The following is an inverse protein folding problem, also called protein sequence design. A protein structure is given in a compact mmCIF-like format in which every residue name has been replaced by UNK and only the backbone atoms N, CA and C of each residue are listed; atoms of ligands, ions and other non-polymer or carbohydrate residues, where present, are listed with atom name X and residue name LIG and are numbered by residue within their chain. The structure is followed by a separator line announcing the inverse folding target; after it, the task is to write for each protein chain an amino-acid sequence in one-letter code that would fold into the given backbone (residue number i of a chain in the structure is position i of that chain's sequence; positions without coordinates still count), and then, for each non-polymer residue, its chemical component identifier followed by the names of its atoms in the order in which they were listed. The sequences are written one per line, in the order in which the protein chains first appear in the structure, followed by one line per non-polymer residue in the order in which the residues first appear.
data_IF_241214874703
#
_entry.id   IF_241214874703
#
_cell.length_a   1.000
_cell.length_b   1.000
_cell.length_c   1.000
_cell.angle_alpha   90.00
_cell.angle_beta   90.00
_cell.angle_gamma   90.00
#
_symmetry.space_group_name_H-M   'P 1'
#
loop_
_entity.id
_entity.type
_entity.pdbx_description
1 polymer ?
#
# COMPACT_ATOMS: atom_id res chain seq x y z
N UNK A 1 12.52 70.97 -30.14
CA UNK A 1 11.97 71.11 -31.72
C UNK A 1 11.13 70.65 -31.37
N UNK A 2 9.54 70.42 -31.08
CA UNK A 2 8.69 70.86 -31.80
C UNK A 2 8.49 69.36 -32.90
N UNK A 3 7.64 69.15 -32.81
CA UNK A 3 6.08 69.40 -33.33
C UNK A 3 4.94 67.87 -33.22
N UNK A 4 3.93 68.21 -32.52
CA UNK A 4 3.11 68.57 -33.31
C UNK A 4 2.17 67.51 -34.14
N UNK A 5 1.24 66.76 -34.20
CA UNK A 5 -0.17 67.58 -34.34
C UNK A 5 -0.90 66.39 -34.73
N UNK A 6 -2.01 66.48 -33.66
CA UNK A 6 -3.39 65.95 -34.18
C UNK A 6 -4.29 64.78 -34.74
N UNK A 7 -4.86 63.89 -33.99
CA UNK A 7 -6.60 64.31 -34.21
C UNK A 7 -7.21 64.15 -35.60
N UNK A 8 -7.93 63.20 -35.89
CA UNK A 8 -9.31 63.52 -36.08
C UNK A 8 -10.35 62.12 -36.02
N UNK A 9 -11.30 62.50 -35.60
CA UNK A 9 -12.77 61.49 -35.09
C UNK A 9 -12.99 61.68 -36.54
N UNK A 10 -14.03 61.00 -36.38
CA UNK A 10 -15.47 60.51 -37.34
C UNK A 10 -15.71 58.76 -36.87
N UNK A 11 -16.35 59.01 -35.97
CA UNK A 11 -18.49 59.21 -36.06
C UNK A 11 -18.28 58.38 -37.28
N UNK A 12 -19.53 56.94 -37.32
CA UNK A 12 -20.64 56.84 -37.94
C UNK A 12 -21.38 55.68 -37.12
N UNK A 13 -22.39 55.93 -36.54
CA UNK A 13 -23.66 55.35 -36.00
C UNK A 13 -24.45 54.45 -36.75
N UNK A 14 -25.10 53.72 -36.58
CA UNK A 14 -26.25 53.20 -36.58
C UNK A 14 -26.31 51.73 -37.50
N UNK A 15 -26.42 50.67 -37.49
CA UNK A 15 -27.94 49.77 -37.00
C UNK A 15 -28.06 49.36 -36.59
N UNK A 16 -28.89 48.98 -35.52
CA UNK A 16 -29.36 48.03 -34.45
C UNK A 16 -30.60 46.93 -35.13
N UNK A 17 -30.24 45.88 -35.38
CA UNK A 17 -31.25 44.62 -36.29
C UNK A 17 -31.24 43.89 -34.73
N UNK A 18 -32.25 43.82 -34.08
CA UNK A 18 -32.67 42.68 -33.08
C UNK A 18 -33.50 41.82 -33.83
N UNK A 19 -32.64 40.32 -33.98
CA UNK A 19 -33.19 39.53 -34.07
C UNK A 19 -33.34 38.65 -32.86
N UNK A 20 -34.48 38.85 -31.96
CA UNK A 20 -34.65 37.78 -30.98
C UNK A 20 -34.78 36.32 -31.93
N UNK A 21 -33.76 35.49 -31.72
CA UNK A 21 -34.41 33.96 -31.86
C UNK A 21 -34.56 33.78 -30.70
N UNK A 22 -35.75 32.94 -29.94
CA UNK A 22 -36.06 32.21 -28.86
C UNK A 22 -35.49 31.05 -28.57
N UNK A 23 -34.37 31.15 -28.59
CA UNK A 23 -33.37 29.54 -28.25
C UNK A 23 -34.08 29.26 -26.75
N UNK A 24 -35.14 28.76 -26.67
CA UNK A 24 -35.70 28.22 -25.78
C UNK A 24 -34.30 26.92 -25.03
N UNK A 25 -34.07 27.16 -23.77
CA UNK A 25 -33.45 25.81 -23.17
C UNK A 25 -33.82 24.90 -23.50
N UNK A 26 -33.36 24.03 -24.03
CA UNK A 26 -33.39 22.71 -23.99
C UNK A 26 -32.19 22.34 -22.37
N UNK A 27 -33.70 21.45 -21.89
CA UNK A 27 -33.31 21.13 -20.71
C UNK A 27 -32.41 20.20 -20.87
N UNK A 28 -30.87 19.85 -21.02
CA UNK A 28 -30.39 18.26 -20.95
C UNK A 28 -30.80 18.08 -19.89
N UNK A 29 -31.68 16.99 -20.09
CA UNK A 29 -32.12 15.79 -19.10
C UNK A 29 -30.06 15.55 -18.81
N UNK A 30 -29.46 15.56 -17.70
CA UNK A 30 -28.33 15.10 -17.33
C UNK A 30 -29.09 13.60 -17.33
N UNK A 31 -28.49 13.12 -18.08
CA UNK A 31 -27.91 11.50 -18.15
C UNK A 31 -26.97 11.85 -16.80
N UNK A 32 -27.77 11.05 -15.45
CA UNK A 32 -26.66 11.40 -14.46
C UNK A 32 -25.75 9.77 -14.60
N UNK A 33 -24.53 9.86 -14.51
CA UNK A 33 -23.30 9.58 -15.05
C UNK A 33 -23.89 7.99 -14.36
N UNK A 34 -24.23 7.50 -14.75
CA UNK A 34 -24.36 5.65 -14.43
C UNK A 34 -23.41 5.54 -13.41
N UNK A 35 -23.29 5.22 -12.20
CA UNK A 35 -22.05 4.83 -11.81
C UNK A 35 -21.98 3.83 -11.43
N UNK A 36 -21.15 3.17 -11.98
CA UNK A 36 -20.65 1.62 -12.49
C UNK A 36 -21.01 0.82 -11.40
N UNK A 37 -22.13 0.32 -11.29
CA UNK A 37 -21.99 -0.90 -9.52
C UNK A 37 -21.04 -1.67 -9.85
N UNK A 38 -20.12 -0.83 -9.49
CA UNK A 38 -18.38 -1.70 -9.45
C UNK A 38 -18.79 -2.73 -7.84
N UNK A 39 -19.25 -3.96 -7.75
CA UNK A 39 -18.81 -4.75 -6.82
C UNK A 39 -17.41 -4.06 -5.97
N UNK A 40 -17.33 -3.95 -4.95
CA UNK A 40 -16.23 -3.61 -4.29
C UNK A 40 -14.89 -5.10 -4.60
N UNK A 41 -13.96 -5.19 -4.98
CA UNK A 41 -13.20 -5.98 -4.85
C UNK A 41 -12.61 -6.81 -3.42
N UNK A 42 -12.53 -8.01 -3.61
CA UNK A 42 -12.49 -8.72 -2.40
C UNK A 42 -11.24 -9.44 -3.02
N UNK A 43 -10.12 -9.35 -2.37
CA UNK A 43 -9.23 -10.12 -2.08
C UNK A 43 -8.72 -11.10 -1.09
N UNK A 44 -8.77 -12.27 -1.44
CA UNK A 44 -8.39 -13.37 -0.42
C UNK A 44 -7.27 -14.22 -0.49
N UNK A 45 -5.88 -13.68 -0.03
CA UNK A 45 -4.73 -14.27 -0.33
C UNK A 45 -3.97 -15.23 1.17
N UNK A 46 -3.78 -16.50 0.67
CA UNK A 46 -3.21 -17.46 1.93
C UNK A 46 -1.49 -17.58 1.12
N UNK A 47 -0.82 -17.69 2.09
CA UNK A 47 0.71 -17.55 1.68
C UNK A 47 1.06 -18.68 3.04
N UNK A 48 1.96 -19.55 2.27
CA UNK A 48 3.01 -20.69 2.81
C UNK A 48 4.37 -19.84 3.08
N UNK A 49 4.87 -19.45 4.23
CA UNK A 49 6.42 -19.17 4.76
C UNK A 49 7.12 -20.50 5.10
N UNK A 50 8.69 -20.39 4.62
CA UNK A 50 8.98 -22.06 4.48
C UNK A 50 10.60 -21.70 4.89
N UNK A 51 11.55 -22.43 5.40
CA UNK A 51 12.83 -22.45 6.10
C UNK A 51 12.72 -24.03 5.59
N UNK A 52 13.48 -24.73 4.20
CA UNK A 52 13.01 -25.76 3.78
C UNK A 52 11.86 -26.56 4.03
N UNK A 53 11.28 -26.38 5.02
CA UNK A 53 10.02 -26.86 5.34
C UNK A 53 8.66 -25.65 5.97
N UNK A 54 7.80 -25.90 5.32
CA UNK A 54 6.67 -24.90 5.86
C UNK A 54 6.73 -24.55 7.62
N UNK A 55 6.53 -23.24 7.97
CA UNK A 55 6.84 -23.06 9.01
C UNK A 55 6.08 -21.73 9.21
N UNK A 56 5.34 -21.46 8.62
CA UNK A 56 4.64 -20.37 8.76
C UNK A 56 3.21 -20.01 7.87
N UNK A 57 2.26 -20.21 8.04
CA UNK A 57 0.90 -19.66 7.43
C UNK A 57 0.31 -18.30 7.28
N UNK A 58 -0.09 -17.40 6.27
CA UNK A 58 -0.55 -16.31 5.92
C UNK A 58 -1.34 -15.88 5.97
N UNK A 59 -2.58 -15.45 6.31
CA UNK A 59 -4.13 -14.81 5.24
C UNK A 59 -3.87 -13.79 5.54
N UNK A 60 -4.25 -12.78 4.05
CA UNK A 60 -4.78 -11.93 3.83
C UNK A 60 -5.79 -11.87 3.22
N UNK A 61 -6.69 -11.01 3.88
CA UNK A 61 -8.11 -10.67 3.33
C UNK A 61 -8.25 -8.59 2.88
N UNK A 62 -8.48 -8.61 2.14
CA UNK A 62 -8.74 -6.97 1.68
C UNK A 62 -9.73 -7.07 0.84
N UNK A 63 -10.46 -5.68 1.18
CA UNK A 63 -11.21 -5.31 0.28
C UNK A 63 -11.45 -3.95 -0.09
N UNK A 64 -11.66 -3.42 -1.16
CA UNK A 64 -11.36 -2.30 -1.79
C UNK A 64 -12.39 -1.83 -2.56
N UNK A 65 -13.23 -0.23 -2.43
CA UNK A 65 -13.92 0.23 -3.01
C UNK A 65 -13.31 1.37 -3.90
N UNK A 66 -13.86 2.13 -4.49
CA UNK A 66 -13.30 3.58 -5.15
C UNK A 66 -13.38 4.91 -3.97
N UNK A 67 -13.91 4.21 -2.60
CA UNK A 67 -13.88 5.26 -1.35
C UNK A 67 -13.13 4.87 -0.19
N UNK A 68 -13.08 4.11 0.01
CA UNK A 68 -12.71 3.25 0.69
C UNK A 68 -11.77 1.40 1.08
N UNK A 69 -11.07 1.19 1.91
CA UNK A 69 -10.27 -0.03 2.04
C UNK A 69 -10.53 -0.61 3.26
N UNK A 70 -10.70 -2.00 3.54
CA UNK A 70 -10.06 -2.46 4.47
C UNK A 70 -8.82 -3.59 4.35
N UNK A 71 -8.14 -4.27 4.80
CA UNK A 71 -7.51 -5.31 4.99
C UNK A 71 -6.89 -5.58 6.43
N UNK A 72 -7.06 -7.03 6.07
CA UNK A 72 -6.88 -8.13 7.29
C UNK A 72 -5.24 -8.88 7.17
N UNK A 73 -4.71 -9.24 8.06
CA UNK A 73 -3.63 -10.09 8.13
C UNK A 73 -3.66 -10.99 9.15
N UNK A 74 -3.68 -12.47 9.46
CA UNK A 74 -2.92 -13.39 10.12
C UNK A 74 -2.17 -13.77 9.86
N UNK A 75 -0.92 -14.19 10.83
CA UNK A 75 0.45 -14.82 10.52
C UNK A 75 0.19 -15.92 11.88
N UNK A 76 0.76 -16.94 11.36
CA UNK A 76 0.78 -17.90 12.30
C UNK A 76 1.95 -18.67 12.29
N UNK A 77 2.89 -19.35 13.27
CA UNK A 77 3.91 -19.92 13.08
C UNK A 77 3.47 -21.66 13.03
N UNK A 78 4.33 -22.52 12.23
CA UNK A 78 3.60 -23.79 12.07
C UNK A 78 4.31 -24.85 12.09
N UNK A 79 4.43 -25.71 12.70
CA UNK A 79 4.72 -27.31 12.49
C UNK A 79 6.05 -26.88 14.24
N UNK A 80 7.68 -27.55 13.72
CA UNK A 80 8.35 -27.14 14.40
C UNK A 80 8.42 -26.28 15.08
N UNK A 81 8.42 -24.72 14.78
CA UNK A 81 9.09 -23.73 14.57
C UNK A 81 7.63 -23.06 15.97
N UNK A 82 6.84 -23.31 15.52
CA UNK A 82 5.74 -22.87 16.87
C UNK A 82 6.31 -23.81 18.21
N UNK A 83 6.76 -24.79 18.22
CA UNK A 83 7.27 -25.49 19.58
C UNK A 83 8.46 -24.68 20.15
N UNK A 84 9.21 -23.87 19.28
CA UNK A 84 10.23 -23.09 19.40
C UNK A 84 10.06 -21.44 19.84
N UNK A 85 9.09 -20.94 18.58
CA UNK A 85 8.84 -19.65 19.06
C UNK A 85 7.21 -19.67 18.37
N UNK A 86 6.23 -19.46 19.24
CA UNK A 86 5.00 -19.37 19.38
C UNK A 86 4.49 -17.74 18.51
N UNK A 87 4.00 -17.43 17.65
CA UNK A 87 3.57 -16.58 16.56
C UNK A 87 2.19 -16.86 16.41
N UNK A 88 0.82 -15.87 16.75
CA UNK A 88 0.01 -15.36 16.31
C UNK A 88 -0.02 -14.05 16.18
N UNK A 89 0.28 -13.53 14.60
CA UNK A 89 0.27 -11.82 14.79
C UNK A 89 -1.60 -11.62 14.10
N UNK A 90 -2.03 -10.91 14.30
CA UNK A 90 -3.32 -10.33 13.59
C UNK A 90 -2.79 -8.93 13.73
N UNK A 91 -3.38 -8.18 12.44
CA UNK A 91 -3.25 -6.92 12.08
C UNK A 91 -4.64 -6.64 11.47
N UNK A 92 -5.42 -5.06 11.05
CA UNK A 92 -6.61 -4.96 10.79
C UNK A 92 -5.99 -3.43 10.28
N UNK A 93 -6.55 -3.23 9.37
CA UNK A 93 -6.25 -1.17 8.74
C UNK A 93 -7.58 -1.25 8.31
N UNK A 94 -7.64 0.19 8.48
CA UNK A 94 -8.66 0.72 7.25
C UNK A 94 -8.72 2.13 6.99
N UNK A 95 -8.82 2.79 5.81
CA UNK A 95 -8.63 4.05 5.73
C UNK A 95 -9.39 4.57 4.43
N UNK A 96 -9.22 5.45 3.63
CA UNK A 96 -9.72 5.84 2.64
C UNK A 96 -9.30 5.68 0.81
N UNK A 97 -9.84 5.36 0.16
CA UNK A 97 -9.10 5.32 -1.50
C UNK A 97 -9.24 7.04 -1.75
N UNK A 98 -8.16 7.73 -2.05
CA UNK A 98 -8.40 9.31 -2.89
C UNK A 98 -7.90 9.13 -4.14
N UNK A 99 -8.19 9.43 -4.86
CA UNK A 99 -7.63 9.63 -6.34
C UNK A 99 -7.34 8.33 -6.78
N UNK A 100 -7.86 7.30 -6.32
CA UNK A 100 -7.40 5.56 -6.61
C UNK A 100 -6.34 5.15 -5.55
N UNK A 101 -5.50 5.86 -5.06
CA UNK A 101 -4.43 5.53 -4.08
C UNK A 101 -5.06 5.85 -2.37
N UNK A 102 -4.71 4.27 -1.74
CA UNK A 102 -5.33 4.02 -0.58
C UNK A 102 -4.58 4.58 0.33
N UNK A 103 -5.13 6.00 1.45
CA UNK A 103 -4.66 6.64 2.66
C UNK A 103 -4.79 5.69 3.61
N UNK A 104 -3.87 5.72 4.52
CA UNK A 104 -4.05 5.37 6.33
C UNK A 104 -5.01 6.34 6.94
N UNK A 105 -6.04 5.69 8.27
CA UNK A 105 -6.84 6.09 8.84
C UNK A 105 -6.72 5.57 9.79
N UNK A 106 -6.78 4.01 9.76
CA UNK A 106 -6.39 3.23 11.39
C UNK A 106 -5.66 1.75 11.26
N UNK A 107 -4.77 1.29 11.94
CA UNK A 107 -4.28 0.24 11.98
C UNK A 107 -4.62 -0.16 13.79
N UNK A 108 -4.83 -1.37 13.94
CA UNK A 108 -4.50 -2.53 14.81
C UNK A 108 -3.56 -3.19 14.76
N UNK A 109 -3.04 -3.77 15.38
CA UNK A 109 -2.03 -5.23 15.90
C UNK A 109 -1.84 -5.79 16.85
N UNK A 110 -1.57 -7.53 16.77
CA UNK A 110 -1.53 -7.54 18.03
C UNK A 110 -0.76 -8.65 17.91
N UNK A 111 0.43 -9.85 18.79
CA UNK A 111 1.17 -11.09 18.58
C UNK A 111 0.23 -11.49 19.86
N UNK A 112 -0.92 -12.17 19.89
CA UNK A 112 -1.41 -12.99 20.65
C UNK A 112 -0.26 -14.08 21.57
N UNK A 113 0.26 -14.74 20.70
CA UNK A 113 0.91 -15.50 21.23
C UNK A 113 2.18 -15.07 22.08
N UNK A 114 2.46 -13.68 21.71
CA UNK A 114 3.92 -13.04 22.16
C UNK A 114 4.02 -13.06 23.86
N UNK A 115 5.21 -12.67 24.41
CA UNK A 115 5.33 -12.91 26.14
C UNK A 115 4.94 -11.67 26.84
N UNK A 116 4.41 -10.55 25.70
CA UNK A 116 3.80 -9.38 26.42
C UNK A 116 2.05 -9.10 25.71
N UNK A 117 1.91 -9.72 24.88
CA UNK A 117 0.50 -10.02 23.91
C UNK A 117 0.25 -8.50 23.98
N UNK A 118 1.27 -8.09 23.08
CA UNK A 118 0.73 -6.15 23.60
C UNK A 118 -0.14 -5.97 21.70
N UNK A 119 -1.32 -5.35 22.44
CA UNK A 119 -1.89 -4.74 21.09
C UNK A 119 -1.13 -3.11 21.01
N UNK A 120 -1.50 -2.90 19.62
CA UNK A 120 -1.05 -1.30 19.44
C UNK A 120 -2.11 -0.91 18.35
N UNK A 121 -2.34 0.33 18.42
CA UNK A 121 -3.55 1.07 17.51
C UNK A 121 -2.60 2.01 17.36
N UNK A 122 -2.82 2.38 16.06
CA UNK A 122 -2.62 3.97 15.37
C UNK A 122 -3.54 4.07 14.22
N UNK A 123 -3.57 5.66 14.83
CA UNK A 123 -5.01 6.19 14.15
C UNK A 123 -4.38 7.91 13.23
N UNK A 124 -4.35 7.89 12.04
CA UNK A 124 -3.89 8.78 10.85
C UNK A 124 -4.60 9.98 10.93
N UNK A 125 -4.45 10.94 11.13
CA UNK A 125 -4.83 12.54 11.02
C UNK A 125 -4.06 13.77 10.14
N UNK A 126 -4.77 14.55 9.32
CA UNK A 126 -3.44 15.63 8.53
C UNK A 126 -2.87 16.01 9.78
N UNK A 127 -2.66 16.04 10.72
CA UNK A 127 -1.66 16.84 11.18
C UNK A 127 -1.06 15.99 12.55
N UNK A 128 -1.20 14.48 12.65
CA UNK A 128 -0.54 13.70 13.53
C UNK A 128 -1.02 12.33 13.65
N UNK A 129 -0.16 11.40 13.57
CA UNK A 129 -0.53 9.65 13.90
C UNK A 129 -0.82 9.79 15.34
N UNK A 130 -1.53 9.40 16.36
CA UNK A 130 -2.01 9.16 17.67
C UNK A 130 -1.60 7.51 17.30
N UNK A 131 -0.89 7.10 18.65
CA UNK A 131 -0.67 5.85 18.99
C UNK A 131 -0.84 5.42 20.51
N UNK A 132 -1.57 4.88 20.58
CA UNK A 132 -1.82 3.66 21.73
C UNK A 132 -1.19 2.52 21.72
N UNK A 133 -0.66 1.95 23.11
CA UNK A 133 -0.47 0.28 23.31
C UNK A 133 -1.02 -0.16 24.97
N UNK A 134 -1.20 -1.57 24.54
CA UNK A 134 -1.70 -2.39 26.13
C UNK A 134 -0.87 -3.44 26.02
N UNK A 135 0.16 -3.67 26.76
CA UNK A 135 0.47 -2.56 27.81
C UNK A 135 1.60 -1.44 27.20
N UNK A 136 1.99 -0.60 27.51
CA UNK A 136 2.72 0.87 27.11
C UNK A 136 3.80 -0.02 26.40
N UNK A 137 4.48 0.94 25.46
CA UNK A 137 6.11 0.80 25.38
C UNK A 137 6.32 1.33 26.68
N UNK A 138 7.46 0.73 26.88
CA UNK A 138 8.69 1.38 27.93
C UNK A 138 9.35 2.65 27.37
N UNK A 139 9.56 2.69 25.80
CA UNK A 139 10.00 3.82 25.04
C UNK A 139 9.35 3.65 23.72
N UNK A 140 9.62 4.66 23.17
CA UNK A 140 9.18 4.92 21.61
C UNK A 140 10.70 4.50 20.62
N UNK A 141 11.71 3.78 21.23
CA UNK A 141 13.28 3.92 20.43
C UNK A 141 13.70 4.97 20.80
N UNK A 142 15.25 4.71 20.01
CA UNK A 142 15.97 5.73 20.33
C UNK A 142 16.85 6.30 18.64
N UNK A 143 16.45 6.61 17.95
CA UNK A 143 15.64 7.91 18.18
C UNK A 143 14.13 7.35 17.85
N UNK A 144 12.80 8.13 18.47
CA UNK A 144 11.88 7.51 18.01
C UNK A 144 11.63 8.43 16.95
N UNK A 145 10.32 7.69 16.45
CA UNK A 145 9.83 8.89 15.30
C UNK A 145 8.96 10.56 15.22
N UNK A 146 9.59 11.30 14.97
CA UNK A 146 9.23 12.21 14.82
C UNK A 146 7.61 12.58 14.20
N UNK A 147 7.06 14.15 14.69
CA UNK A 147 5.63 13.54 14.03
C UNK A 147 5.19 13.59 12.70
N UNK A 148 6.37 14.69 12.00
CA UNK A 148 6.23 14.76 10.35
C UNK A 148 6.87 13.08 10.17
N UNK A 149 7.88 13.08 10.43
CA UNK A 149 7.93 10.84 9.70
C UNK A 149 6.54 10.47 10.20
N UNK A 150 5.71 10.36 11.04
CA UNK A 150 5.13 9.57 11.38
C UNK A 150 3.64 9.85 10.47
N UNK A 151 3.30 10.89 10.31
CA UNK A 151 2.03 11.47 9.17
C UNK A 151 2.39 10.94 7.62
N UNK A 152 3.65 11.19 7.72
CA UNK A 152 4.02 11.32 5.82
C UNK A 152 4.18 9.53 5.43
N UNK A 153 4.17 8.41 6.60
CA UNK A 153 4.22 7.27 6.53
C UNK A 153 2.68 6.85 6.71
N UNK A 154 2.78 5.49 5.62
CA UNK A 154 1.34 4.94 6.05
C UNK A 154 1.84 3.87 6.68
N UNK A 155 0.63 2.64 7.37
CA UNK A 155 1.21 1.51 7.99
C UNK A 155 1.29 0.25 6.92
N UNK A 156 1.84 -0.33 7.04
CA UNK A 156 2.01 -1.79 6.68
C UNK A 156 0.94 -2.38 5.61
N UNK A 157 -0.17 -2.45 6.17
CA UNK A 157 -1.51 -2.87 5.18
C UNK A 157 -2.21 -1.85 4.25
N UNK A 158 -1.85 -0.42 4.40
CA UNK A 158 -2.03 0.55 3.85
C UNK A 158 -0.87 0.54 2.79
N UNK A 159 -0.05 -0.11 2.88
CA UNK A 159 1.50 0.43 1.78
C UNK A 159 0.82 -0.92 0.82
N UNK A 160 1.00 -2.21 1.55
CA UNK A 160 0.79 -3.15 0.89
C UNK A 160 -0.66 -2.92 0.14
N UNK A 161 -1.91 -2.64 0.55
CA UNK A 161 -3.11 -2.03 -0.77
C UNK A 161 -2.74 -1.21 -1.68
N UNK A 162 -1.54 -0.38 -1.11
CA UNK A 162 -1.21 0.52 -2.19
C UNK A 162 -0.12 -0.23 -3.19
N UNK A 163 0.38 -1.16 -3.05
CA UNK A 163 1.37 -2.12 -4.00
C UNK A 163 0.03 -3.46 -4.41
N UNK A 164 -1.14 -3.46 -4.39
CA UNK A 164 -2.32 -4.22 -4.49
C UNK A 164 -3.25 -3.20 -5.36
N UNK A 165 -2.97 -1.94 -5.65
CA UNK A 165 -4.19 -1.33 -6.38
C UNK A 165 -3.09 -0.31 -7.22
N UNK A 166 -1.62 -0.34 -7.55
CA UNK A 166 -0.54 0.11 -7.99
C UNK A 166 -0.95 -0.13 -9.47
N UNK A 167 -0.52 0.91 -10.41
CA UNK A 167 -1.08 1.13 -11.78
C UNK A 167 -0.44 -0.15 -12.58
N UNK A 168 -0.87 -0.54 -13.45
CA UNK A 168 -0.63 -1.57 -14.38
C UNK A 168 0.79 -1.22 -15.41
N UNK A 169 1.22 -0.16 -15.40
CA UNK A 169 2.26 0.46 -16.49
C UNK A 169 3.39 0.20 -15.26
N UNK A 170 3.22 1.01 -14.26
CA UNK A 170 4.38 0.83 -12.92
C UNK A 170 4.69 -0.33 -12.09
N UNK A 171 3.57 -1.15 -11.88
CA UNK A 171 3.87 -1.93 -11.16
C UNK A 171 3.73 -1.65 -9.61
N UNK A 172 4.32 -2.56 -8.50
CA UNK A 172 4.08 -2.09 -7.26
C UNK A 172 6.17 -2.10 -6.59
N UNK A 173 6.73 -1.83 -7.81
CA UNK A 173 7.86 -1.96 -7.27
C UNK A 173 8.97 -0.60 -7.71
N UNK A 174 8.46 0.62 -7.10
CA UNK A 174 8.70 1.81 -7.46
C UNK A 174 9.22 2.50 -6.40
N UNK A 175 10.42 3.06 -6.11
CA UNK A 175 10.71 4.19 -5.16
C UNK A 175 11.11 3.34 -4.22
N UNK A 176 10.72 4.18 -2.95
CA UNK A 176 10.81 3.99 -1.72
C UNK A 176 9.02 4.30 -0.78
N UNK A 177 8.91 3.04 -0.27
CA UNK A 177 7.79 3.33 0.24
C UNK A 177 8.07 3.50 1.75
N UNK A 178 7.37 4.41 2.58
CA UNK A 178 7.54 4.62 4.41
C UNK A 178 6.65 4.09 5.34
N UNK A 179 7.30 3.26 6.23
CA UNK A 179 6.10 2.39 7.01
C UNK A 179 6.24 3.14 8.38
N UNK A 180 5.34 3.02 8.92
CA UNK A 180 5.21 3.30 10.45
C UNK A 180 3.89 2.51 10.85
N UNK A 181 4.77 1.54 11.93
CA UNK A 181 3.41 0.26 12.72
C UNK A 181 2.92 1.05 13.95
N UNK A 182 3.23 2.27 14.26
CA UNK A 182 2.81 2.67 15.52
C UNK A 182 3.88 2.95 16.80
N UNK A 183 5.33 2.49 16.34
CA UNK A 183 6.59 2.28 16.50
C UNK A 183 7.75 2.64 15.92
N UNK A 184 7.87 1.59 15.55
CA UNK A 184 8.64 1.66 14.28
C UNK A 184 8.52 2.45 13.08
N UNK A 185 9.48 3.43 12.70
CA UNK A 185 9.45 3.75 11.13
C UNK A 185 10.88 2.81 10.18
N UNK A 186 10.32 2.82 8.98
CA UNK A 186 11.45 1.91 8.63
C UNK A 186 10.60 2.53 6.43
N UNK A 187 12.18 2.02 5.89
CA UNK A 187 11.58 2.48 4.77
C UNK A 187 12.03 1.12 3.93
N UNK A 188 11.00 1.06 2.76
CA UNK A 188 11.89 -0.39 2.17
C UNK A 188 11.85 0.47 0.73
N UNK A 189 13.04 0.52 0.11
CA UNK A 189 13.79 0.84 -0.93
C UNK A 189 13.58 -0.28 -2.46
N UNK A 190 12.52 -0.10 -3.40
CA UNK A 190 12.62 -0.71 -4.40
C UNK A 190 13.62 -0.59 -5.28
N UNK A 191 13.99 -1.36 -6.02
CA UNK A 191 15.08 -0.89 -6.98
C UNK A 191 14.78 -2.57 -8.20
N UNK A 192 14.73 -1.96 -9.68
CA UNK A 192 14.99 -3.08 -10.06
C UNK A 192 13.91 -3.67 -10.89
N UNK A 193 12.67 -3.55 -10.94
CA UNK A 193 11.69 -4.33 -12.06
C UNK A 193 12.18 -4.90 -12.79
N UNK A 194 12.15 -6.08 -13.00
CA UNK A 194 12.78 -7.09 -13.99
C UNK A 194 11.58 -8.27 -14.24
N UNK A 195 10.98 -8.38 -15.69
CA UNK A 195 10.18 -9.48 -15.71
C UNK A 195 11.09 -10.76 -15.55
N UNK A 196 10.06 -11.40 -14.73
CA UNK A 196 10.58 -12.77 -14.77
C UNK A 196 9.48 -14.29 -15.28
N UNK A 197 9.95 -15.65 -15.31
CA UNK A 197 8.99 -16.74 -16.06
C UNK A 197 7.75 -16.85 -14.56
N UNK A 198 6.80 -16.69 -15.01
CA UNK A 198 5.99 -17.27 -13.61
C UNK A 198 5.99 -19.13 -14.36
N UNK A 199 5.61 -19.56 -12.68
CA UNK A 199 5.97 -21.03 -12.32
C UNK A 199 4.48 -21.51 -12.75
N UNK A 200 4.21 -23.03 -12.52
CA UNK A 200 2.93 -23.60 -12.86
C UNK A 200 2.34 -23.44 -11.72
N UNK A 201 2.24 -23.24 -10.63
CA UNK A 201 1.73 -22.47 -9.73
C UNK A 201 0.98 -21.36 -9.76
N UNK A 202 1.90 -20.07 -10.47
CA UNK A 202 1.50 -18.99 -10.45
C UNK A 202 0.21 -18.67 -11.77
N UNK A 203 1.17 -19.90 -12.84
CA UNK A 203 0.23 -19.53 -14.13
C UNK A 203 -1.76 -20.12 -13.63
N UNK A 204 -1.47 -21.60 -12.90
CA UNK A 204 -2.86 -21.72 -12.26
C UNK A 204 -3.63 -20.78 -11.62
N UNK A 205 -2.95 -20.02 -10.97
CA UNK A 205 -4.19 -18.80 -10.72
C UNK A 205 -4.10 -17.67 -10.91
N UNK A 206 -3.76 -18.11 -12.65
CA UNK A 206 -4.16 -17.24 -13.70
C UNK A 206 -3.13 -15.39 -13.58
N UNK A 207 -2.47 -16.06 -13.39
CA UNK A 207 -1.68 -14.72 -13.14
C UNK A 207 -0.78 -13.95 -14.24
N UNK A 208 -0.22 -13.05 -14.76
CA UNK A 208 0.27 -12.30 -16.00
C UNK A 208 0.96 -10.97 -15.34
N UNK A 209 1.75 -10.33 -16.55
CA UNK A 209 2.83 -9.69 -16.26
C UNK A 209 3.73 -9.38 -14.93
N UNK A 210 4.85 -10.83 -14.62
CA UNK A 210 4.98 -10.92 -13.79
C UNK A 210 6.63 -9.72 -13.39
N UNK A 211 6.75 -9.26 -12.26
CA UNK A 211 7.48 -8.36 -11.81
C UNK A 211 8.24 -8.87 -10.68
N UNK A 212 9.50 -9.01 -10.83
CA UNK A 212 10.41 -9.65 -9.79
C UNK A 212 11.38 -8.20 -9.72
N UNK A 213 11.49 -7.64 -8.27
CA UNK A 213 11.83 -6.54 -7.53
C UNK A 213 12.58 -6.75 -6.18
N UNK A 214 14.30 -5.94 -6.19
CA UNK A 214 14.50 -6.03 -4.80
C UNK A 214 14.38 -5.13 -4.30
N UNK A 215 14.27 -5.42 -3.00
CA UNK A 215 14.01 -4.46 -1.55
C UNK A 215 15.17 -4.49 -0.59
N UNK A 216 15.51 -3.21 -0.43
CA UNK A 216 16.19 -2.73 0.81
C UNK A 216 15.11 -2.20 2.01
N UNK A 217 15.19 -3.41 3.17
CA UNK A 217 14.71 -2.64 4.14
C UNK A 217 16.02 -1.60 4.79
N UNK A 218 15.54 -0.49 5.66
CA UNK A 218 16.28 0.60 5.91
C UNK A 218 15.30 1.27 7.52
N UNK A 219 16.45 0.81 8.19
CA UNK A 219 15.47 1.62 9.53
C UNK A 219 15.62 2.63 10.05
N UNK A 220 14.45 3.61 9.99
CA UNK A 220 14.94 5.10 10.14
C UNK A 220 14.61 5.22 11.29
N UNK A 221 13.22 5.19 12.25
CA UNK A 221 13.96 6.05 14.13
C UNK A 221 12.12 4.43 14.57
N UNK A 222 12.40 4.29 15.95
CA UNK A 222 11.68 3.73 16.98
C UNK A 222 12.38 2.56 17.28
N UNK A 223 13.42 2.22 16.53
CA UNK A 223 14.24 1.27 17.40
C UNK A 223 15.23 0.91 18.38
N UNK A 224 15.33 0.04 18.81
CA UNK A 224 16.43 -0.06 20.01
C UNK A 224 17.43 0.41 19.21
N UNK A 225 18.43 1.25 20.10
CA UNK A 225 19.95 1.24 20.09
C UNK A 225 20.39 0.06 19.96
N UNK A 226 20.81 -0.03 18.85
CA UNK A 226 22.18 -1.39 18.67
C UNK A 226 22.98 -0.91 19.08
N UNK A 227 23.94 -1.58 19.80
CA UNK A 227 25.68 -1.63 19.79
C UNK A 227 26.26 -1.71 19.20
N UNK A 228 27.49 -1.20 18.58
CA UNK A 228 28.02 -0.86 17.58
C UNK A 228 27.88 -2.31 16.98
N UNK A 229 28.04 -3.09 17.42
CA UNK A 229 28.71 -4.49 17.08
C UNK A 229 27.75 -5.68 16.77
N UNK A 230 26.75 -5.49 16.96
CA UNK A 230 25.73 -6.53 16.42
C UNK A 230 25.26 -6.01 14.84
N UNK A 231 26.21 -6.79 14.16
CA UNK A 231 26.59 -7.26 12.80
C UNK A 231 25.28 -8.40 12.42
N UNK A 232 24.65 -9.10 12.81
CA UNK A 232 24.02 -9.93 13.09
C UNK A 232 22.35 -9.48 12.06
N UNK A 233 22.54 -8.25 12.12
CA UNK A 233 20.74 -7.85 12.38
C UNK A 233 19.89 -8.50 10.86
N UNK A 234 19.03 -8.58 11.08
CA UNK A 234 18.59 -9.87 10.42
C UNK A 234 17.44 -9.88 9.04
N UNK A 235 17.67 -8.11 8.52
CA UNK A 235 17.51 -7.54 7.07
C UNK A 235 18.27 -7.39 6.14
N UNK A 236 19.84 -7.12 6.74
CA UNK A 236 20.97 -6.48 5.74
C UNK A 236 21.13 -6.68 4.47
N UNK A 237 20.54 -8.18 3.66
CA UNK A 237 20.59 -8.37 2.47
C UNK A 237 19.71 -8.41 1.99
N UNK A 238 19.41 -7.49 0.95
CA UNK A 238 18.52 -6.92 0.03
C UNK A 238 17.23 -8.27 -0.10
N UNK A 239 15.99 -7.88 0.07
CA UNK A 239 14.83 -9.35 -0.16
C UNK A 239 14.56 -9.05 -1.55
N UNK A 240 14.08 -10.35 -2.09
CA UNK A 240 13.88 -10.53 -3.36
C UNK A 240 12.12 -10.64 -3.45
N UNK A 241 11.50 -9.62 -4.11
CA UNK A 241 10.02 -9.76 -4.30
C UNK A 241 9.39 -10.31 -5.40
N UNK A 242 8.59 -11.08 -5.67
CA UNK A 242 8.03 -10.99 -7.02
C UNK A 242 6.79 -11.27 -6.75
N UNK A 243 5.99 -10.30 -7.73
CA UNK A 243 4.95 -9.99 -8.07
C UNK A 243 4.27 -9.85 -9.72
N UNK A 244 2.84 -10.27 -9.63
CA UNK A 244 2.12 -10.45 -10.79
C UNK A 244 0.77 -9.85 -10.81
N UNK A 245 -0.03 -9.60 -12.11
CA UNK A 245 -1.06 -9.11 -11.90
C UNK A 245 -1.92 -10.41 -12.01
N UNK A 246 -3.32 -10.51 -11.16
CA UNK A 246 -4.74 -11.19 -11.45
C UNK A 246 -5.11 -10.83 -12.98
N UNK A 247 -4.82 -11.27 -13.59
CA UNK A 247 -5.67 -11.11 -15.35
C UNK A 247 -5.27 -9.18 -15.76
N UNK A 248 -5.06 -9.40 -16.93
CA UNK A 248 -4.53 -8.19 -17.27
C UNK A 248 -5.48 -6.66 -16.70
N UNK A 249 -4.45 -5.82 -16.37
CA UNK A 249 -5.23 -4.50 -15.78
C UNK A 249 -5.93 -4.81 -14.08
N UNK A 250 -5.45 -6.34 -13.85
CA UNK A 250 -6.03 -6.56 -12.39
C UNK A 250 -5.27 -6.17 -11.39
N UNK A 251 -5.24 -6.37 -10.18
CA UNK A 251 -4.47 -5.91 -8.96
C UNK A 251 -3.52 -6.90 -8.67
N UNK A 252 -2.25 -6.32 -8.33
CA UNK A 252 -0.99 -7.07 -8.04
C UNK A 252 -1.17 -7.58 -7.04
N UNK A 253 -0.49 -9.22 -6.74
CA UNK A 253 -0.39 -9.99 -6.13
C UNK A 253 1.24 -9.95 -5.57
N UNK A 254 1.45 -9.99 -4.53
CA UNK A 254 2.82 -10.86 -4.02
C UNK A 254 2.95 -12.46 -4.45
N UNK A 255 3.65 -12.62 -5.07
CA UNK A 255 3.64 -14.25 -5.82
C UNK A 255 4.37 -14.95 -4.70
N UNK A 256 5.70 -14.31 -4.46
CA UNK A 256 6.73 -14.60 -3.80
C UNK A 256 7.54 -13.80 -2.88
N UNK A 257 8.16 -14.22 -2.26
CA UNK A 257 9.06 -13.06 -1.15
C UNK A 257 10.36 -14.12 -0.58
N UNK A 258 11.44 -13.94 -1.37
CA UNK A 258 12.28 -14.60 -0.22
C UNK A 258 13.48 -13.70 0.35
N UNK A 259 14.05 -14.54 1.14
CA UNK A 259 15.36 -13.17 1.91
C UNK A 259 16.16 -14.63 2.61
N UNK A 260 17.29 -14.48 2.40
CA UNK A 260 18.57 -14.77 3.11
C UNK A 260 18.65 -14.87 4.90
N UNK A 261 18.57 -15.62 5.19
CA UNK A 261 18.58 -15.39 7.11
C UNK A 261 20.17 -16.60 7.25
N UNK A 262 20.17 -16.18 8.85
CA UNK A 262 21.38 -17.23 8.85
C UNK A 262 20.99 -18.84 9.27
N UNK A 263 19.56 -19.29 8.99
CA UNK A 263 19.24 -20.25 8.79
C UNK A 263 18.85 -21.13 7.33
N UNK A 264 19.07 -20.23 6.22
CA UNK A 264 19.22 -20.60 4.96
C UNK A 264 18.17 -19.48 4.23
N UNK A 265 17.63 -19.60 3.10
CA UNK A 265 16.42 -18.78 2.55
C UNK A 265 15.43 -19.27 3.01
N UNK A 266 14.58 -18.00 3.69
CA UNK A 266 13.03 -17.87 3.78
C UNK A 266 12.24 -17.43 2.74
N UNK A 267 11.62 -18.61 2.36
CA UNK A 267 10.80 -17.98 1.55
C UNK A 267 8.96 -17.98 1.65
N UNK A 268 8.69 -16.90 1.36
CA UNK A 268 6.71 -17.07 1.18
C UNK A 268 6.35 -17.28 0.23
N UNK A 269 5.06 -17.82 -0.42
CA UNK A 269 4.73 -18.38 -1.50
C UNK A 269 3.20 -18.29 -1.37
N UNK A 270 2.58 -17.50 -2.77
CA UNK A 270 1.29 -17.18 -2.62
C UNK A 270 0.80 -19.33 -2.61
N UNK A 271 0.13 -19.76 -1.91
CA UNK A 271 -0.50 -21.08 -2.11
C UNK A 271 -1.91 -21.20 -2.44
N UNK A 272 -2.84 -19.82 -2.13
CA UNK A 272 -4.30 -19.82 -2.02
C UNK A 272 -4.64 -18.83 -2.40
N UNK A 273 -5.32 -18.34 -3.65
CA UNK A 273 -5.93 -16.91 -3.70
C UNK A 273 -7.22 -17.34 -4.19
N UNK A 274 -8.67 -16.67 -3.86
CA UNK A 274 -9.89 -16.15 -4.22
C UNK A 274 -9.98 -14.18 -4.76
N UNK A 275 -10.75 -14.30 -5.80
CA UNK A 275 -10.46 -12.93 -5.99
C UNK A 275 -12.26 -12.49 -6.91
N UNK A 276 -12.93 -11.73 -6.45
CA UNK A 276 -14.10 -10.75 -6.02
C UNK A 276 -14.25 -9.74 -6.57
N UNK A 277 -14.89 -9.53 -7.66
CA UNK A 277 -15.07 -8.29 -7.72
C UNK A 277 -14.34 -7.72 -9.00
N UNK A 278 -13.98 -6.59 -9.16
CA UNK A 278 -13.26 -5.37 -9.77
C UNK A 278 -12.00 -4.34 -9.09
N UNK A 279 -11.39 -4.37 -9.76
CA UNK A 279 -10.16 -3.47 -9.56
C UNK A 279 -11.39 -1.98 -9.06
N UNK A 280 -11.01 -1.16 -7.98
CA UNK A 280 -11.33 -0.05 -8.10
C UNK A 280 -11.16 1.32 -9.02
#
# INVERSE_FOLDING_TARGET
MTGRSRSIASCSAALAIALAMLASPVLAQGDTPLVPDTKPMKLDLGYDGRLYIKVLDIQFNQTASPEAFTSKVRLVTYGLLRAFRKLDMRAYAQGRVAAGEPQPGYITHQNIDGKRNRKVNATWSSSDVLTTSTPTFDNMGDPPATRTQRVTAADPLTNFMRMTLASSQEGPCQGKARFYDGKQLYELDFAGPKPYRLDNREKRFGLVNPLRCTVRYIEVAGFKKKAVEDKSGGLRRPITTDWAQVGVGGPWVLSSLSAETPLGDAVIQLARMNIEGTRP
#
